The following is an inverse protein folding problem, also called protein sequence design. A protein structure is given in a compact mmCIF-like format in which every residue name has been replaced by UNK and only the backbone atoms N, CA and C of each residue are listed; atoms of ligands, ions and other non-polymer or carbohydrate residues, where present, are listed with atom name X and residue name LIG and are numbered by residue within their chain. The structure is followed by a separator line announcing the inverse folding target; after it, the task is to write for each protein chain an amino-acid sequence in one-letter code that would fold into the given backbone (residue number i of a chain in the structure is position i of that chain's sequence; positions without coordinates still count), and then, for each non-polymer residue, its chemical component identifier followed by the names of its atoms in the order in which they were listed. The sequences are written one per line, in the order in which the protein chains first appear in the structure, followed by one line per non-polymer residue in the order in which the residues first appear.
data_IF_004230067311
#
_entry.id   IF_004230067311
#
_cell.length_a   1.000
_cell.length_b   1.000
_cell.length_c   1.000
_cell.angle_alpha   90.00
_cell.angle_beta   90.00
_cell.angle_gamma   90.00
#
_symmetry.space_group_name_H-M   'P 1'
#
loop_
_entity.id
_entity.type
_entity.pdbx_description
1 polymer ?
#
# COMPACT_ATOMS: atom_id res chain seq x y z
N UNK A 1 40.06 -49.04 21.96
CA UNK A 1 39.42 -49.06 21.02
C UNK A 1 38.94 -47.17 21.30
N UNK A 2 39.77 -46.00 20.59
CA UNK A 2 39.54 -44.89 21.36
C UNK A 2 39.19 -44.01 20.02
N UNK A 3 37.72 -43.53 20.50
CA UNK A 3 37.05 -42.98 19.56
C UNK A 3 37.33 -41.34 19.31
N UNK A 4 37.68 -41.46 18.14
CA UNK A 4 37.97 -40.18 17.65
C UNK A 4 36.72 -39.13 17.84
N UNK A 5 36.66 -38.08 18.81
CA UNK A 5 35.43 -37.11 18.57
C UNK A 5 36.06 -36.08 17.45
N UNK A 6 35.29 -36.40 16.38
CA UNK A 6 35.77 -34.84 15.26
C UNK A 6 34.58 -34.04 15.90
N UNK A 7 35.79 -32.45 15.82
CA UNK A 7 34.71 -30.96 16.26
C UNK A 7 33.95 -31.02 15.46
N UNK A 8 32.78 -30.70 15.93
CA UNK A 8 31.48 -30.06 15.31
C UNK A 8 31.75 -29.38 14.97
N UNK A 9 32.28 -28.54 13.50
CA UNK A 9 31.79 -27.70 12.94
C UNK A 9 30.74 -26.58 13.12
N UNK A 10 30.94 -25.62 14.01
CA UNK A 10 30.17 -24.79 13.63
C UNK A 10 29.93 -24.22 12.05
N UNK A 11 28.71 -23.85 11.97
CA UNK A 11 28.17 -23.04 10.83
C UNK A 11 28.47 -21.83 10.30
N UNK A 12 29.46 -21.97 9.43
CA UNK A 12 29.96 -20.45 9.25
C UNK A 12 28.77 -19.51 9.24
N UNK A 13 29.18 -18.01 9.92
CA UNK A 13 28.22 -17.24 9.71
C UNK A 13 27.76 -17.34 8.84
N UNK A 14 26.58 -17.27 7.76
CA UNK A 14 26.18 -16.79 6.34
C UNK A 14 26.09 -15.60 6.59
N UNK A 15 26.97 -14.65 5.20
CA UNK A 15 27.57 -14.01 4.84
C UNK A 15 26.58 -13.24 4.95
N UNK A 16 26.57 -11.88 5.69
CA UNK A 16 25.56 -10.65 6.23
C UNK A 16 25.33 -10.31 5.35
N UNK A 17 23.85 -10.76 4.89
CA UNK A 17 23.14 -9.70 3.19
C UNK A 17 23.03 -8.41 3.83
N UNK A 18 23.99 -7.58 3.14
CA UNK A 18 23.86 -6.15 3.95
C UNK A 18 23.06 -5.50 3.96
N UNK A 19 21.65 -5.64 4.36
CA UNK A 19 20.74 -5.03 4.65
C UNK A 19 20.84 -3.47 4.31
N UNK A 20 20.58 -2.60 3.14
CA UNK A 20 21.17 -1.78 3.03
C UNK A 20 20.17 -0.74 3.59
N UNK A 21 20.52 -0.36 4.70
CA UNK A 21 19.50 0.49 5.73
C UNK A 21 19.17 1.92 5.26
N UNK A 22 17.92 2.13 5.70
CA UNK A 22 18.08 3.60 4.83
C UNK A 22 18.01 4.62 6.42
N UNK A 23 18.70 5.60 6.19
CA UNK A 23 18.66 6.34 7.19
C UNK A 23 17.05 6.96 7.83
N UNK A 24 16.51 6.76 8.79
CA UNK A 24 14.91 6.87 9.44
C UNK A 24 14.86 8.45 9.29
N UNK A 25 15.65 9.18 9.76
CA UNK A 25 15.11 10.69 9.75
C UNK A 25 15.21 11.41 7.68
N UNK A 26 15.75 11.16 6.93
CA UNK A 26 16.22 11.58 6.00
C UNK A 26 15.22 10.61 4.85
N UNK A 27 14.09 9.44 5.42
CA UNK A 27 13.27 8.72 4.93
C UNK A 27 11.53 9.39 5.16
N UNK A 28 11.82 9.83 6.80
CA UNK A 28 10.39 10.57 7.15
C UNK A 28 10.22 11.30 6.33
N UNK A 29 10.99 12.69 6.40
CA UNK A 29 11.45 14.22 5.76
C UNK A 29 10.93 14.11 4.63
N UNK A 30 11.30 12.98 3.48
CA UNK A 30 10.60 13.06 2.73
C UNK A 30 9.03 12.51 1.97
N UNK A 31 9.28 11.61 2.52
CA UNK A 31 7.95 11.11 2.78
C UNK A 31 6.93 11.99 3.49
N UNK A 32 7.07 12.39 4.18
CA UNK A 32 6.23 13.32 4.93
C UNK A 32 6.16 14.39 3.91
N UNK A 33 6.85 15.19 3.51
CA UNK A 33 6.55 16.04 2.36
C UNK A 33 5.62 15.66 1.42
N UNK A 34 6.36 14.55 0.77
CA UNK A 34 5.76 14.26 -0.49
C UNK A 34 4.05 13.77 -0.14
N UNK A 35 3.83 13.09 1.08
CA UNK A 35 2.52 12.63 1.50
C UNK A 35 1.81 14.13 2.06
N UNK A 36 2.29 15.20 2.58
CA UNK A 36 1.78 16.75 2.49
C UNK A 36 1.38 17.06 1.16
N UNK A 37 1.90 17.33 0.38
CA UNK A 37 1.81 17.77 -0.97
C UNK A 37 0.58 17.06 -1.89
N UNK A 38 0.32 15.49 -1.73
CA UNK A 38 -0.48 14.77 -2.06
C UNK A 38 -1.72 14.84 -1.77
N UNK A 39 -1.71 15.36 -0.30
CA UNK A 39 -3.15 15.88 0.33
C UNK A 39 -3.47 17.15 0.01
N UNK A 40 -2.75 17.76 -0.46
CA UNK A 40 -3.28 19.38 -0.60
C UNK A 40 -3.89 19.15 -2.24
N UNK A 41 -2.94 18.05 -2.74
CA UNK A 41 -3.45 17.89 -4.52
C UNK A 41 -4.94 17.00 -3.91
N UNK A 42 -5.09 15.95 -3.70
CA UNK A 42 -6.17 15.10 -3.26
C UNK A 42 -7.17 16.72 -2.75
N UNK A 43 -7.14 17.24 -1.94
CA UNK A 43 -8.10 18.44 -1.45
C UNK A 43 -8.56 19.22 -2.19
N UNK A 44 -7.64 19.56 -3.20
CA UNK A 44 -7.78 20.73 -4.27
C UNK A 44 -8.54 19.76 -5.64
N UNK A 45 -7.95 18.79 -5.84
CA UNK A 45 -8.79 18.00 -6.95
C UNK A 45 -10.79 17.96 -6.45
N UNK A 46 -10.37 17.31 -5.20
CA UNK A 46 -12.00 16.94 -4.33
C UNK A 46 -13.01 18.26 -4.62
N UNK A 47 -12.26 19.24 -4.45
CA UNK A 47 -13.21 20.77 -4.86
C UNK A 47 -13.88 20.67 -6.19
N UNK A 48 -12.87 20.30 -7.20
CA UNK A 48 -13.71 20.11 -8.93
C UNK A 48 -14.49 19.73 -9.05
N UNK A 49 -14.69 18.35 -7.80
CA UNK A 49 -15.62 17.55 -8.66
C UNK A 49 -16.98 17.39 -7.07
N UNK A 50 -16.95 18.79 -6.90
CA UNK A 50 -18.23 19.27 -6.27
C UNK A 50 -18.48 19.00 -4.69
N UNK A 51 -18.65 19.92 -4.02
CA UNK A 51 -18.39 19.62 -2.32
C UNK A 51 -20.10 19.19 -1.92
N UNK A 52 -21.11 19.81 -2.50
CA UNK A 52 -22.29 19.40 -1.88
C UNK A 52 -23.41 19.22 -3.26
N UNK A 53 -24.25 18.59 -3.45
CA UNK A 53 -25.53 18.69 -4.37
C UNK A 53 -26.69 18.45 -4.01
N UNK A 54 -27.01 19.85 -3.97
CA UNK A 54 -28.68 19.75 -2.96
C UNK A 54 -27.93 19.69 -1.57
N UNK A 55 -28.90 18.90 -0.82
CA UNK A 55 -28.75 18.36 0.56
C UNK A 55 -27.83 17.19 0.98
N UNK A 56 -27.05 16.40 -0.07
CA UNK A 56 -26.77 15.47 -0.15
C UNK A 56 -24.90 15.60 -0.09
N UNK A 57 -24.04 15.23 0.30
CA UNK A 57 -22.55 15.42 -0.19
C UNK A 57 -21.98 14.57 -1.39
N UNK A 58 -21.47 15.73 -2.05
CA UNK A 58 -21.07 15.22 -3.57
C UNK A 58 -19.46 15.03 -3.77
N UNK A 59 -19.47 14.02 -4.55
CA UNK A 59 -18.31 13.03 -4.88
C UNK A 59 -16.97 13.67 -3.92
N UNK A 60 -17.05 15.15 -4.55
CA UNK A 60 -15.88 16.14 -3.94
C UNK A 60 -15.47 16.28 -1.91
N UNK A 61 -16.76 16.01 -1.27
CA UNK A 61 -16.75 16.14 -0.03
C UNK A 61 -15.52 15.29 0.73
N UNK A 62 -16.05 13.60 0.10
CA UNK A 62 -14.90 13.06 1.33
C UNK A 62 -13.80 12.98 0.81
N UNK A 63 -12.77 13.34 -1.12
CA UNK A 63 -12.03 13.59 -0.81
C UNK A 63 -11.02 14.98 -0.45
N UNK A 64 -11.82 16.17 -0.30
CA UNK A 64 -11.38 16.98 0.25
C UNK A 64 -10.64 16.79 1.73
N UNK A 65 -11.94 16.20 2.77
CA UNK A 65 -11.38 15.63 4.06
C UNK A 65 -10.55 15.03 4.46
N UNK A 66 -10.36 13.66 3.76
CA UNK A 66 -8.83 12.99 3.50
C UNK A 66 -7.59 13.54 3.35
N UNK A 67 -8.03 14.51 2.28
CA UNK A 67 -6.85 15.04 1.59
C UNK A 67 -6.53 16.14 2.55
N UNK A 68 -7.58 16.71 3.24
CA UNK A 68 -6.92 17.91 4.50
C UNK A 68 -6.38 17.40 5.57
N UNK A 69 -6.82 15.70 6.22
CA UNK A 69 -6.58 15.72 6.99
C UNK A 69 -4.79 15.24 6.58
N UNK A 70 -4.77 14.11 5.65
CA UNK A 70 -3.56 13.72 4.91
C UNK A 70 -2.38 15.24 5.13
N UNK A 71 -2.92 16.22 4.25
CA UNK A 71 -1.76 16.97 4.67
C UNK A 71 -1.62 17.53 6.30
N UNK A 72 -2.41 17.61 7.07
CA UNK A 72 -2.26 18.03 8.18
C UNK A 72 -1.39 17.11 9.17
N UNK A 73 -2.06 15.96 9.16
CA UNK A 73 -0.90 15.16 9.87
C UNK A 73 0.28 14.73 8.90
N UNK A 74 0.78 14.88 7.72
CA UNK A 74 1.93 15.00 7.13
C UNK A 74 2.93 16.05 7.89
N UNK A 75 1.75 17.22 7.83
CA UNK A 75 3.16 18.76 7.84
C UNK A 75 3.44 18.84 9.53
N UNK A 76 2.79 18.17 10.58
CA UNK A 76 2.92 17.37 11.83
C UNK A 76 4.07 17.11 11.89
N UNK A 77 3.84 15.98 11.02
CA UNK A 77 5.10 15.51 11.04
C UNK A 77 6.51 15.16 11.03
N UNK A 78 6.02 16.49 9.51
CA UNK A 78 7.38 17.32 9.29
C UNK A 78 7.74 18.15 10.03
N UNK A 79 7.11 18.94 10.76
CA UNK A 79 7.44 20.08 12.00
C UNK A 79 7.89 19.53 12.68
N UNK A 80 7.92 17.97 13.44
CA UNK A 80 8.54 16.93 14.62
C UNK A 80 9.70 16.78 13.89
N UNK A 81 9.83 15.95 12.75
CA UNK A 81 11.39 15.86 12.29
C UNK A 81 12.09 17.17 11.99
N UNK A 82 11.77 18.34 11.63
CA UNK A 82 12.52 19.33 11.88
C UNK A 82 13.02 19.86 13.12
N UNK A 83 11.92 20.11 14.19
CA UNK A 83 12.28 20.15 15.44
C UNK A 83 13.04 19.39 16.22
N UNK A 84 13.09 18.05 15.70
CA UNK A 84 14.23 17.05 16.46
C UNK A 84 14.96 16.01 15.66
N UNK A 85 16.04 16.90 16.12
CA UNK A 85 17.51 16.21 15.66
C UNK A 85 17.91 14.93 15.93
N UNK A 86 16.99 14.22 16.77
CA UNK A 86 17.77 12.81 17.22
C UNK A 86 16.46 11.58 16.70
N UNK A 87 15.96 11.76 15.73
CA UNK A 87 15.80 10.52 15.31
C UNK A 87 16.68 9.30 14.83
N UNK A 88 16.42 8.86 15.63
CA UNK A 88 17.88 7.52 15.31
C UNK A 88 17.11 6.14 15.22
N UNK A 89 17.18 5.34 13.89
CA UNK A 89 16.49 4.28 13.37
C UNK A 89 16.74 4.22 11.59
N UNK A 90 16.56 3.50 11.26
CA UNK A 90 16.50 2.57 10.08
C UNK A 90 15.41 2.13 9.39
N UNK A 91 15.27 2.56 8.16
CA UNK A 91 14.06 1.57 7.68
C UNK A 91 14.55 0.73 6.41
N UNK A 92 13.69 -0.66 6.94
CA UNK A 92 14.14 -1.73 5.79
C UNK A 92 14.05 -1.22 3.86
N UNK A 93 14.77 -1.30 3.54
CA UNK A 93 14.64 -1.05 1.74
C UNK A 93 13.14 -2.02 1.41
N UNK A 94 13.61 -3.36 1.80
CA UNK A 94 12.70 -4.16 1.38
C UNK A 94 11.16 -3.54 1.73
N UNK A 95 10.39 -3.17 2.86
CA UNK A 95 9.38 -2.50 3.39
C UNK A 95 9.22 -1.42 2.36
N UNK A 96 10.29 -0.62 2.03
CA UNK A 96 9.99 0.70 1.04
C UNK A 96 9.57 0.63 -0.42
N UNK A 97 10.45 -0.78 -0.49
CA UNK A 97 9.96 -1.61 -2.59
C UNK A 97 8.70 -2.32 -2.41
N UNK A 98 7.93 -3.19 -0.91
CA UNK A 98 6.62 -2.67 -1.03
C UNK A 98 5.99 -2.10 -0.91
N UNK A 99 5.89 -0.98 -0.19
CA UNK A 99 5.20 0.02 0.05
C UNK A 99 5.04 0.79 -1.82
N UNK A 100 5.52 0.92 -2.28
CA UNK A 100 6.28 1.25 -4.13
C UNK A 100 5.72 0.07 -4.84
N UNK A 101 5.42 -0.73 -5.00
CA UNK A 101 5.62 -1.89 -5.40
C UNK A 101 3.73 -1.78 -5.30
N UNK A 102 3.23 -1.75 -3.59
CA UNK A 102 1.41 -1.79 -3.74
C UNK A 102 0.87 -0.45 -4.22
N UNK A 103 1.44 0.65 -4.18
CA UNK A 103 1.25 2.07 -4.61
C UNK A 103 1.14 1.55 -6.37
N UNK A 104 2.28 1.37 -6.79
CA UNK A 104 1.97 0.93 -8.25
C UNK A 104 0.90 -0.20 -8.44
N UNK A 105 0.72 -0.86 -7.79
CA UNK A 105 -0.36 -2.30 -8.05
C UNK A 105 -1.56 -1.44 -7.88
N UNK A 106 -1.77 -0.67 -6.61
CA UNK A 106 -3.37 0.47 -6.65
C UNK A 106 -3.46 1.61 -8.09
N UNK A 107 -2.25 2.13 -8.67
CA UNK A 107 -1.90 3.27 -9.99
C UNK A 107 -2.85 1.82 -10.93
N UNK A 108 -2.24 0.92 -11.23
CA UNK A 108 -2.40 0.04 -11.94
C UNK A 108 -3.92 -0.48 -12.21
N UNK A 109 -4.46 -0.70 -10.71
CA UNK A 109 -5.91 -0.86 -10.87
C UNK A 109 -6.80 0.37 -11.14
N UNK A 110 -6.38 1.75 -10.40
CA UNK A 110 -7.38 2.77 -10.78
C UNK A 110 -7.21 2.73 -12.61
N UNK A 111 -6.54 2.94 -13.25
CA UNK A 111 -6.18 3.07 -14.61
C UNK A 111 -6.94 1.71 -15.38
N UNK A 112 -7.04 0.54 -15.08
CA UNK A 112 -8.03 -0.83 -15.12
C UNK A 112 -9.26 -0.53 -15.07
N UNK A 113 -9.65 0.29 -13.84
CA UNK A 113 -11.03 0.27 -13.54
C UNK A 113 -11.92 1.67 -14.41
N UNK A 114 -10.99 2.45 -15.47
CA UNK A 114 -12.10 2.79 -16.58
C UNK A 114 -12.26 2.05 -17.46
N UNK A 115 -11.58 1.04 -17.93
CA UNK A 115 -11.47 0.58 -19.35
C UNK A 115 -12.15 -1.22 -18.97
N UNK A 116 -12.25 -1.33 -17.98
CA UNK A 116 -12.85 -3.19 -17.72
C UNK A 116 -13.87 -3.14 -16.51
N UNK A 117 -13.78 -1.86 -15.66
CA UNK A 117 -15.00 -1.73 -14.56
C UNK A 117 -14.12 -1.75 -13.14
N UNK A 118 -14.22 -1.41 -12.55
CA UNK A 118 -13.57 -1.68 -10.85
C UNK A 118 -13.90 -3.00 -10.69
N UNK A 119 -14.90 -3.67 -10.72
CA UNK A 119 -14.76 -5.28 -9.94
C UNK A 119 -14.12 -6.53 -10.65
N UNK A 120 -13.69 -6.02 -11.83
CA UNK A 120 -13.19 -7.05 -12.50
C UNK A 120 -11.31 -6.41 -12.48
N UNK A 121 -11.02 -5.21 -12.59
CA UNK A 121 -9.71 -4.37 -11.63
C UNK A 121 -9.51 -4.78 -10.78
N UNK A 122 -10.25 -5.24 -9.71
CA UNK A 122 -9.93 -5.34 -8.23
C UNK A 122 -9.57 -6.83 -8.10
N UNK A 123 -9.56 -7.57 -9.27
CA UNK A 123 -8.94 -9.31 -9.12
C UNK A 123 -7.44 -9.03 -8.91
N UNK A 124 -6.80 -8.29 -10.44
CA UNK A 124 -5.78 -8.23 -10.59
C UNK A 124 -4.95 -7.62 -9.33
N UNK A 125 -5.57 -6.83 -8.73
CA UNK A 125 -4.65 -5.98 -7.76
C UNK A 125 -4.78 -6.79 -6.12
N UNK A 126 -5.86 -7.96 -6.03
CA UNK A 126 -5.33 -8.53 -5.27
C UNK A 126 -4.59 -9.76 -5.22
N UNK A 127 -4.76 -10.46 -6.61
CA UNK A 127 -3.22 -11.04 -6.72
C UNK A 127 -1.71 -10.59 -6.56
N UNK A 128 -1.38 -9.18 -7.52
CA UNK A 128 -0.51 -8.39 -7.22
C UNK A 128 -0.19 -8.17 -5.76
N UNK A 129 -1.11 -7.61 -4.77
CA UNK A 129 -0.74 -7.69 -3.21
C UNK A 129 -0.75 -9.23 -2.87
N UNK A 130 -1.30 -10.02 -3.17
CA UNK A 130 -0.90 -11.18 -2.19
C UNK A 130 0.39 -11.93 -2.94
N UNK A 131 0.98 -11.56 -4.07
CA UNK A 131 2.43 -11.43 -5.01
C UNK A 131 3.27 -10.86 -4.32
N UNK A 132 3.09 -9.65 -3.70
CA UNK A 132 4.27 -8.73 -2.78
C UNK A 132 4.29 -9.17 -1.61
N UNK A 133 3.64 -9.66 -0.67
CA UNK A 133 3.41 -10.07 0.52
C UNK A 133 4.02 -11.59 0.79
N UNK A 134 4.44 -12.48 -0.24
CA UNK A 134 4.75 -13.81 0.34
C UNK A 134 4.43 -15.07 -1.00
N UNK A 135 3.33 -15.11 -1.50
CA UNK A 135 2.68 -15.95 -2.39
C UNK A 135 3.65 -16.06 -3.55
N UNK A 136 4.67 -17.31 -3.46
CA UNK A 136 5.95 -17.46 -4.11
C UNK A 136 4.99 -19.07 -4.71
N UNK A 137 4.44 -19.60 -4.40
CA UNK A 137 4.35 -21.06 -4.63
C UNK A 137 3.30 -21.14 -5.39
N UNK A 138 2.86 -22.16 -6.47
CA UNK A 138 1.90 -22.49 -7.62
C UNK A 138 0.83 -22.81 -6.68
N UNK A 139 1.29 -23.41 -5.40
CA UNK A 139 -0.63 -23.48 -4.26
C UNK A 139 -1.03 -22.03 -3.85
N UNK A 140 0.37 -21.21 -3.49
CA UNK A 140 -0.29 -20.23 -3.22
C UNK A 140 -1.09 -18.93 -4.28
N UNK A 141 -0.26 -19.33 -5.47
CA UNK A 141 -0.51 -18.57 -6.17
C UNK A 141 -2.62 -19.06 -6.69
N UNK A 142 -2.57 -20.10 -6.41
CA UNK A 142 -3.43 -20.97 -7.24
C UNK A 142 -5.01 -20.54 -5.82
N UNK A 143 -4.38 -20.46 -4.71
CA UNK A 143 -5.17 -20.38 -3.60
C UNK A 143 -5.07 -18.51 -3.76
N UNK A 144 -4.53 -17.91 -3.77
CA UNK A 144 -5.00 -16.26 -3.74
C UNK A 144 -5.89 -15.55 -4.84
N UNK A 145 -5.37 -16.38 -6.30
CA UNK A 145 -6.28 -16.34 -7.16
C UNK A 145 -8.42 -16.99 -7.32
N UNK A 146 -7.91 -17.96 -6.88
CA UNK A 146 -9.32 -18.69 -6.37
C UNK A 146 -10.09 -17.72 -5.15
N UNK A 147 -9.16 -16.71 -4.36
CA UNK A 147 -9.77 -16.31 -3.03
C UNK A 147 -9.94 -14.75 -3.73
N UNK A 148 -9.63 -14.37 -4.69
CA UNK A 148 -9.60 -13.11 -5.46
C UNK A 148 -11.02 -12.82 -6.26
N UNK A 149 -11.00 -14.06 -7.13
CA UNK A 149 -12.08 -14.08 -8.20
C UNK A 149 -13.64 -14.42 -6.86
N UNK A 150 -13.36 -14.94 -6.11
CA UNK A 150 -14.55 -15.33 -4.88
C UNK A 150 -15.00 -14.20 -4.49
N UNK A 151 -13.85 -13.46 -4.14
CA UNK A 151 -14.19 -12.21 -3.62
C UNK A 151 -14.65 -11.24 -4.82
N UNK A 152 -14.47 -11.19 -5.68
CA UNK A 152 -15.31 -10.39 -6.96
C UNK A 152 -16.86 -10.65 -7.30
N UNK A 153 -16.81 -12.01 -7.53
CA UNK A 153 -18.10 -12.87 -7.47
C UNK A 153 -19.24 -12.40 -6.33
N UNK A 154 -18.66 -12.79 -5.04
CA UNK A 154 -19.36 -12.27 -3.50
C UNK A 154 -19.66 -10.79 -3.64
N UNK A 155 -18.91 -9.81 -4.42
CA UNK A 155 -18.85 -8.44 -4.47
C UNK A 155 -20.41 -7.86 -5.95
N UNK A 156 -20.09 -8.83 -6.59
CA UNK A 156 -21.15 -8.86 -7.72
C UNK A 156 -22.22 -9.15 -7.07
N UNK A 157 -22.51 -10.55 -6.31
CA UNK A 157 -24.00 -10.53 -5.62
C UNK A 157 -24.42 -9.32 -4.78
N UNK A 158 -23.54 -9.11 -4.02
CA UNK A 158 -23.90 -8.24 -3.26
C UNK A 158 -24.26 -6.65 -3.33
N UNK A 159 -23.69 -6.30 -4.33
CA UNK A 159 -23.30 -5.05 -4.29
C UNK A 159 -24.27 -4.76 -6.01
N UNK A 160 -24.43 -5.91 -7.10
CA UNK A 160 -24.97 -5.58 -8.05
C UNK A 160 -26.27 -6.46 -8.28
N UNK A 161 -26.45 -7.18 -7.14
CA UNK A 161 -27.90 -8.30 -7.40
C UNK A 161 -28.62 -7.27 -6.07
N UNK A 162 -28.18 -7.22 -5.08
CA UNK A 162 -28.74 -7.02 -3.69
C UNK A 162 -28.97 -5.58 -3.75
N UNK A 163 -28.21 -4.97 -3.83
CA UNK A 163 -27.91 -3.31 -3.57
C UNK A 163 -28.52 -2.63 -5.11
N UNK A 164 -28.41 -3.33 -6.01
CA UNK A 164 -28.14 -2.55 -7.25
C UNK A 164 -28.14 -1.64 -8.00
N UNK A 165 -26.46 -1.69 -7.44
CA UNK A 165 -25.45 -0.60 -8.02
C UNK A 165 -24.94 -0.57 -9.56
N UNK A 166 -24.72 -0.12 -10.44
CA UNK A 166 -23.66 -0.05 -11.62
C UNK A 166 -22.56 -0.55 -11.11
N UNK A 167 -21.80 -1.41 -11.23
CA UNK A 167 -20.25 -2.10 -11.01
C UNK A 167 -19.55 -1.87 -12.23
N UNK A 168 -20.04 -2.07 -13.37
CA UNK A 168 -19.02 -2.00 -14.89
C UNK A 168 -19.45 -0.72 -15.29
#
# INVERSE_FOLDING_TARGET
MTGGHRPRQAPLPKAQEKQQMIPLRSFDLGLSAILALLGIYIAWQGTMFGYQDGAVPAAGFFPVWIGAGLTLFSALNLIKVLRQSGLRGTVDRMEVVRVLLVSLALVGFVLMSDVIGMLIASVPLMIAVGCIFGARDRRSLAAISAISVGMAIILYLVFGVVLTIPLL
#
